data_IF_241855380640
#
_entry.id   IF_241855380640
#
_cell.length_a   1.000
_cell.length_b   1.000
_cell.length_c   1.000
_cell.angle_alpha   90.00
_cell.angle_beta   90.00
_cell.angle_gamma   90.00
#
_symmetry.space_group_name_H-M   'P 1'
#
loop_
_entity.id
_entity.type
_entity.pdbx_description
1 polymer ?
#
# COMPACT_ATOMS: atom_id res chain seq x y z
N UNK A 1 -2.97 2.63 4.74
CA UNK A 1 -2.48 3.57 5.36
C UNK A 1 -0.96 3.78 4.84
N UNK A 2 -1.02 5.03 4.80
CA UNK A 2 0.33 5.88 4.22
C UNK A 2 0.27 5.51 2.80
N UNK A 3 -0.62 5.99 2.16
CA UNK A 3 -0.54 5.93 0.52
C UNK A 3 0.16 6.65 -0.17
N UNK A 4 0.67 8.37 0.13
CA UNK A 4 1.09 8.86 -0.09
C UNK A 4 2.53 8.40 -0.42
N UNK A 5 2.96 7.13 0.20
CA UNK A 5 4.52 6.78 0.16
C UNK A 5 4.29 5.48 -1.34
N UNK A 6 3.20 5.66 -1.50
CA UNK A 6 3.24 4.38 -2.80
C UNK A 6 3.92 5.22 -3.88
N UNK A 7 3.98 6.36 -4.47
CA UNK A 7 5.01 6.87 -5.41
C UNK A 7 6.10 7.84 -5.09
N UNK A 8 6.28 7.39 -3.72
CA UNK A 8 7.43 8.19 -3.77
C UNK A 8 8.99 7.50 -3.79
N UNK A 9 9.76 7.92 -4.38
CA UNK A 9 10.96 7.68 -5.07
C UNK A 9 11.95 7.28 -3.88
N UNK A 10 11.62 7.85 -2.25
CA UNK A 10 13.13 7.59 -1.65
C UNK A 10 12.80 5.73 -0.66
N UNK A 11 10.86 5.84 -0.69
CA UNK A 11 10.21 4.35 0.16
C UNK A 11 10.44 3.58 -1.10
N UNK A 12 10.31 3.36 -2.54
CA UNK A 12 11.02 3.01 -3.48
C UNK A 12 12.43 2.08 -3.31
N UNK A 13 13.48 3.29 -3.42
CA UNK A 13 14.32 2.73 -3.31
C UNK A 13 15.05 2.27 -2.07
N UNK A 14 14.65 2.24 -0.80
CA UNK A 14 14.51 1.73 0.39
C UNK A 14 13.86 0.27 0.30
N UNK A 15 13.04 -0.01 -0.34
CA UNK A 15 12.00 -1.32 -0.74
C UNK A 15 13.21 -2.36 -1.35
N UNK A 16 13.56 -1.46 -2.47
CA UNK A 16 14.04 -2.17 -3.68
C UNK A 16 15.74 -2.57 -3.05
N UNK A 17 16.37 -2.34 -2.36
CA UNK A 17 17.35 -3.25 -1.90
C UNK A 17 17.16 -4.42 -0.79
N UNK A 18 15.83 -4.28 -0.18
CA UNK A 18 15.16 -5.75 0.25
C UNK A 18 14.39 -6.49 -0.80
N UNK A 19 14.64 -6.14 -1.99
CA UNK A 19 13.96 -6.88 -3.35
C UNK A 19 12.01 -6.56 -3.01
N UNK A 20 11.68 -5.82 -2.49
CA UNK A 20 10.11 -5.60 -2.41
C UNK A 20 9.81 -4.44 -2.77
N UNK A 21 8.31 -4.11 -3.40
CA UNK A 21 7.44 -3.00 -3.93
C UNK A 21 6.89 -2.87 -2.77
N UNK A 22 6.02 -1.37 -3.34
CA UNK A 22 5.05 -0.78 -1.99
C UNK A 22 3.80 -1.73 -2.59
N UNK A 23 2.90 -2.16 -1.63
CA UNK A 23 1.90 -3.19 -1.91
C UNK A 23 0.88 -1.96 -3.08
N UNK A 24 0.40 -2.61 -3.95
CA UNK A 24 -1.02 -2.77 -5.49
C UNK A 24 -2.16 -2.56 -4.32
N UNK A 25 -2.90 -1.75 -5.10
CA UNK A 25 -4.17 -1.69 -4.53
C UNK A 25 -5.03 -3.12 -5.01
N UNK A 26 -4.56 -3.93 -5.71
CA UNK A 26 -5.43 -4.85 -6.33
C UNK A 26 -4.77 -6.04 -4.97
N UNK A 27 -3.47 -6.03 -4.87
CA UNK A 27 -3.41 -6.94 -3.61
C UNK A 27 -4.01 -6.78 -2.32
N UNK A 28 -4.21 -5.39 -1.70
CA UNK A 28 -5.00 -5.09 -0.67
C UNK A 28 -6.35 -5.74 -0.92
N UNK A 29 -7.05 -5.39 -2.18
CA UNK A 29 -8.31 -6.16 -2.49
C UNK A 29 -8.35 -7.48 -2.41
N UNK A 30 -7.35 -8.53 -3.13
CA UNK A 30 -7.27 -9.98 -3.05
C UNK A 30 -6.93 -10.37 -1.45
N UNK A 31 -6.20 -9.37 -0.50
CA UNK A 31 -6.06 -10.13 0.85
C UNK A 31 -7.57 -9.42 1.82
N UNK A 32 -8.56 -8.80 1.30
CA UNK A 32 -9.35 -8.40 1.74
C UNK A 32 -10.72 -9.64 1.36
N UNK A 33 -10.70 -10.07 0.21
CA UNK A 33 -11.37 -11.12 -0.12
C UNK A 33 -10.81 -12.53 0.98
N UNK A 34 -9.20 -12.92 0.81
CA UNK A 34 -8.73 -14.09 1.48
C UNK A 34 -9.38 -14.10 3.39
N UNK A 35 -9.58 -13.13 3.64
CA UNK A 35 -9.03 -12.83 5.21
C UNK A 35 -10.40 -12.37 5.58
N UNK A 36 -11.69 -12.20 4.39
CA UNK A 36 -13.26 -12.29 4.81
C UNK A 36 -13.48 -11.24 5.25
N UNK A 37 -12.75 -9.84 4.73
CA UNK A 37 -13.09 -8.87 5.15
C UNK A 37 -14.07 -8.22 4.61
N UNK A 38 -14.75 -6.83 5.14
CA UNK A 38 -16.14 -6.42 4.53
C UNK A 38 -15.76 -5.54 3.05
N UNK A 39 -14.18 -4.95 3.07
CA UNK A 39 -14.22 -4.01 2.43
C UNK A 39 -12.51 -3.49 2.33
N UNK A 40 -11.79 -3.01 1.55
CA UNK A 40 -10.38 -2.58 1.26
C UNK A 40 -10.48 -1.09 1.11
N UNK A 41 -9.86 -0.25 2.25
CA UNK A 41 -9.73 0.81 1.84
C UNK A 41 -8.14 1.80 2.29
N UNK A 42 -7.60 2.58 1.47
CA UNK A 42 -6.64 2.88 1.45
C UNK A 42 -6.55 4.30 1.51
N UNK A 43 -5.43 5.04 2.84
CA UNK A 43 -5.70 6.24 3.03
C UNK A 43 -4.27 6.68 3.70
N UNK A 44 -4.19 8.02 3.40
CA UNK A 44 -2.86 8.97 3.48
C UNK A 44 -3.58 9.70 4.76
N UNK A 45 -2.85 9.72 6.48
CA UNK A 45 -3.56 10.73 7.23
C UNK A 45 -2.28 12.11 6.84
N UNK A 46 -1.04 11.82 6.11
CA UNK A 46 -0.23 12.87 5.83
C UNK A 46 -1.40 13.87 5.20
N UNK A 47 -1.41 13.38 3.27
CA UNK A 47 -2.27 13.69 2.32
C UNK A 47 -4.03 14.61 2.80
N UNK A 48 -4.60 13.25 3.72
CA UNK A 48 -5.84 13.62 4.14
C UNK A 48 -6.49 12.77 3.13
N UNK A 49 -6.35 11.97 2.37
CA UNK A 49 -6.94 11.20 1.49
C UNK A 49 -7.30 9.73 2.21
#
# INVERSE_FOLDING_TARGET
>A
NKKDLRNDEATKRELIKMKQEPVRSEEGRTMTERIGAVGYLECSAKTKE
#
